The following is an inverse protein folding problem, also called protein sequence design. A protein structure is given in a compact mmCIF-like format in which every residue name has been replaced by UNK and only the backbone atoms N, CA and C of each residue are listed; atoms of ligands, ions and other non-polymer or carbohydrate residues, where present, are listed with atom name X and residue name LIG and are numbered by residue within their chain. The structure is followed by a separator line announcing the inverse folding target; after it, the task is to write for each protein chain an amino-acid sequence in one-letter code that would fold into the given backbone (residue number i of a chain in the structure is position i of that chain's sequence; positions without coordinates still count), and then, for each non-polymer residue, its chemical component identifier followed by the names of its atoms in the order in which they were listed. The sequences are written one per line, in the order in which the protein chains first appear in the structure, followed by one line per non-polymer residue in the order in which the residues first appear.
data_IF_216445269413
#
_entry.id   IF_216445269413
#
_cell.length_a   1.000
_cell.length_b   1.000
_cell.length_c   1.000
_cell.angle_alpha   90.00
_cell.angle_beta   90.00
_cell.angle_gamma   90.00
#
_symmetry.space_group_name_H-M   'P 1'
#
loop_
_entity.id
_entity.type
_entity.pdbx_description
1 polymer ?
#
# COMPACT_ATOMS: atom_id res chain seq x y z
N UNK A 1 -90.33 -15.89 29.33
CA UNK A 1 -88.87 -16.87 30.68
C UNK A 1 -87.84 -16.83 29.87
N UNK A 2 -86.96 -15.51 30.37
CA UNK A 2 -85.50 -15.67 30.33
C UNK A 2 -84.50 -15.34 28.89
N UNK A 3 -83.95 -14.28 28.38
CA UNK A 3 -82.89 -13.91 29.15
C UNK A 3 -81.55 -13.91 28.33
N UNK A 4 -80.70 -13.49 27.35
CA UNK A 4 -79.84 -12.94 27.70
C UNK A 4 -79.07 -12.21 26.53
N UNK A 5 -78.44 -10.70 26.65
CA UNK A 5 -77.72 -9.95 25.95
C UNK A 5 -76.49 -10.63 25.81
N UNK A 6 -75.76 -10.15 24.65
CA UNK A 6 -74.30 -10.19 24.65
C UNK A 6 -73.55 -8.51 24.22
N UNK A 7 -73.06 -8.46 24.90
CA UNK A 7 -71.96 -6.94 25.01
C UNK A 7 -70.68 -7.71 24.17
N UNK A 8 -70.43 -6.64 23.24
CA UNK A 8 -68.89 -6.73 22.50
C UNK A 8 -67.99 -5.86 23.43
N UNK A 9 -67.08 -6.32 23.97
CA UNK A 9 -66.39 -5.51 24.74
C UNK A 9 -64.73 -5.89 23.75
N UNK A 10 -64.54 -4.36 23.26
CA UNK A 10 -63.20 -4.02 22.65
C UNK A 10 -62.12 -3.65 23.89
N UNK A 11 -61.07 -4.79 23.82
CA UNK A 11 -59.86 -4.97 24.51
C UNK A 11 -59.01 -4.07 23.27
N UNK A 12 -58.28 -2.96 23.71
CA UNK A 12 -57.65 -2.20 23.34
C UNK A 12 -56.27 -2.97 23.86
N UNK A 13 -55.33 -4.07 22.54
CA UNK A 13 -54.39 -4.20 23.48
C UNK A 13 -53.31 -3.38 22.59
N UNK A 14 -52.77 -2.39 23.57
CA UNK A 14 -51.27 -1.98 23.72
C UNK A 14 -50.55 -3.15 23.54
N UNK A 15 -49.51 -3.14 22.46
CA UNK A 15 -48.66 -4.11 22.34
C UNK A 15 -47.26 -2.79 22.65
N UNK A 16 -46.37 -3.11 23.70
CA UNK A 16 -45.20 -2.20 23.96
C UNK A 16 -44.28 -3.38 23.12
N UNK A 17 -43.87 -2.43 22.08
CA UNK A 17 -42.52 -3.02 21.40
C UNK A 17 -41.24 -2.09 22.58
N UNK A 18 -40.17 -3.12 22.85
CA UNK A 18 -39.20 -2.69 23.84
C UNK A 18 -39.12 -1.91 22.97
N UNK A 19 -37.89 -0.38 22.73
CA UNK A 19 -37.19 0.08 21.71
C UNK A 19 -36.07 -0.72 21.68
N UNK A 20 -35.42 -1.63 20.77
CA UNK A 20 -33.99 -2.11 20.92
C UNK A 20 -33.42 -0.62 20.56
N UNK A 21 -32.75 -0.25 21.75
CA UNK A 21 -31.84 0.67 21.74
C UNK A 21 -30.30 0.04 20.94
N UNK A 22 -30.64 1.05 19.62
CA UNK A 22 -29.37 0.62 18.52
C UNK A 22 -28.50 1.27 19.42
N UNK A 23 -27.52 0.34 19.59
CA UNK A 23 -26.27 0.67 20.47
C UNK A 23 -25.20 1.51 18.90
N UNK A 24 -25.08 2.74 19.11
CA UNK A 24 -24.78 3.07 18.32
C UNK A 24 -22.80 2.99 17.87
N UNK A 25 -23.25 2.08 16.70
CA UNK A 25 -21.55 1.45 16.54
C UNK A 25 -20.51 2.29 16.61
N UNK A 26 -19.65 1.63 17.29
CA UNK A 26 -18.20 2.08 17.78
C UNK A 26 -17.03 2.62 16.33
N UNK A 27 -16.81 3.49 16.13
CA UNK A 27 -16.12 3.63 14.64
C UNK A 27 -14.95 2.54 14.58
N UNK A 28 -14.39 2.33 13.82
CA UNK A 28 -13.81 1.20 13.30
C UNK A 28 -12.30 2.05 13.24
N UNK A 29 -11.42 1.30 13.46
CA UNK A 29 -10.01 1.64 13.28
C UNK A 29 -9.76 2.27 11.67
N UNK A 30 -9.26 3.12 11.61
CA UNK A 30 -8.47 3.16 10.44
C UNK A 30 -7.60 2.65 9.49
N UNK A 31 -7.76 2.53 8.15
CA UNK A 31 -7.14 1.32 7.50
C UNK A 31 -5.93 1.91 6.71
N UNK A 32 -5.13 1.01 6.04
CA UNK A 32 -4.23 1.82 5.02
C UNK A 32 -3.71 2.62 5.82
N UNK A 33 -3.12 2.93 6.74
CA UNK A 33 -2.19 3.82 7.48
C UNK A 33 -0.77 3.66 6.99
N UNK A 34 -0.55 4.46 6.09
CA UNK A 34 1.07 5.13 5.53
C UNK A 34 1.70 6.16 6.40
N UNK A 35 2.84 5.28 6.89
CA UNK A 35 3.72 6.45 6.99
C UNK A 35 4.98 6.83 6.06
N UNK A 36 5.45 7.99 5.54
CA UNK A 36 6.35 8.21 4.68
C UNK A 36 7.35 9.14 5.04
N UNK A 37 8.58 9.15 5.07
CA UNK A 37 9.89 10.39 5.04
C UNK A 37 9.95 10.65 4.25
N UNK A 38 9.87 11.95 4.06
CA UNK A 38 10.57 12.64 2.44
C UNK A 38 11.16 14.21 3.14
N UNK A 39 12.33 13.73 2.76
CA UNK A 39 13.02 14.90 3.00
C UNK A 39 13.09 15.20 5.00
N UNK A 40 12.79 16.37 5.04
CA UNK A 40 12.66 16.76 6.39
C UNK A 40 10.88 16.73 7.04
N UNK A 41 9.98 16.17 6.21
CA UNK A 41 8.47 16.00 6.54
C UNK A 41 8.73 14.26 6.87
N UNK A 42 7.00 13.97 7.57
CA UNK A 42 6.81 12.97 7.48
C UNK A 42 5.11 13.13 7.05
N UNK A 43 5.13 12.09 6.02
CA UNK A 43 3.62 12.58 5.22
C UNK A 43 2.90 11.17 5.80
N UNK A 44 2.14 11.66 6.73
CA UNK A 44 1.05 10.15 6.83
C UNK A 44 -0.30 10.05 5.98
N UNK A 45 -0.82 8.87 5.82
CA UNK A 45 -2.03 8.93 4.67
C UNK A 45 -2.92 7.88 5.52
N UNK A 46 -4.22 7.68 5.73
CA UNK A 46 -5.24 6.49 6.20
C UNK A 46 -6.44 6.90 5.29
N UNK A 47 -7.44 5.61 5.35
CA UNK A 47 -8.51 5.58 4.76
C UNK A 47 -9.30 6.25 5.33
N UNK A 48 -10.70 6.81 5.10
CA UNK A 48 -11.45 6.88 5.59
C UNK A 48 -12.40 6.47 6.71
N UNK A 49 -12.98 6.83 7.70
CA UNK A 49 -13.20 5.59 8.71
C UNK A 49 -15.14 6.44 8.60
N UNK A 50 -15.80 5.53 8.43
CA UNK A 50 -17.49 5.78 8.37
C UNK A 50 -17.87 6.18 9.56
N UNK A 51 -18.53 7.80 9.40
CA UNK A 51 -18.96 8.81 10.83
C UNK A 51 -18.02 9.38 11.55
N UNK A 52 -16.90 9.17 11.07
CA UNK A 52 -16.06 10.40 11.65
C UNK A 52 -16.05 11.29 11.49
N UNK A 53 -15.86 12.38 12.41
CA UNK A 53 -15.70 13.91 12.64
C UNK A 53 -14.23 14.22 12.12
N UNK A 54 -13.16 13.51 13.06
CA UNK A 54 -11.58 13.62 12.50
C UNK A 54 -11.04 12.26 13.37
N UNK A 55 -9.19 12.74 13.45
CA UNK A 55 -8.49 11.59 13.38
C UNK A 55 -7.43 12.72 14.42
N UNK A 56 -7.42 11.55 15.40
CA UNK A 56 -5.91 11.96 16.41
C UNK A 56 -5.01 10.71 15.71
N UNK A 57 -3.63 11.47 15.93
CA UNK A 57 -2.24 11.11 15.35
C UNK A 57 -1.14 11.14 16.43
N UNK A 58 -1.09 9.95 16.77
CA UNK A 58 0.23 9.62 18.00
C UNK A 58 1.09 8.93 17.00
N UNK A 59 2.56 9.63 17.93
CA UNK A 59 3.88 9.24 17.14
C UNK A 59 4.45 9.00 18.44
N UNK A 60 5.24 7.98 18.15
CA UNK A 60 6.81 7.77 19.25
C UNK A 60 7.81 7.51 18.35
N UNK A 61 9.11 8.75 18.76
CA UNK A 61 10.30 9.11 17.86
C UNK A 61 11.22 7.44 18.80
N UNK A 62 11.98 6.93 17.85
CA UNK A 62 13.21 6.30 18.20
C UNK A 62 13.47 6.94 19.66
N UNK A 63 14.08 5.83 20.61
CA UNK A 63 14.45 6.11 21.95
C UNK A 63 13.73 6.50 23.06
N UNK A 64 12.09 6.57 22.36
CA UNK A 64 11.14 7.34 23.33
C UNK A 64 10.08 5.88 23.43
N UNK A 65 9.77 5.81 25.11
CA UNK A 65 9.36 5.27 25.80
C UNK A 65 7.75 4.99 25.24
N UNK A 66 7.13 6.24 25.55
CA UNK A 66 5.41 6.83 25.44
C UNK A 66 5.39 7.25 24.03
N UNK A 67 3.86 7.12 23.81
CA UNK A 67 3.31 7.91 22.69
C UNK A 67 2.63 9.37 22.85
N UNK A 68 3.25 10.09 21.80
CA UNK A 68 2.80 11.31 22.12
C UNK A 68 1.61 11.92 20.94
N UNK A 69 0.39 12.60 21.46
CA UNK A 69 -0.28 12.50 20.31
C UNK A 69 0.50 14.08 19.44
N UNK A 70 0.67 14.10 18.28
CA UNK A 70 1.06 15.56 17.59
C UNK A 70 0.39 15.64 16.95
N UNK A 71 -1.10 15.34 16.55
CA UNK A 71 -1.97 16.16 15.64
C UNK A 71 -3.51 15.88 15.63
N UNK A 72 -4.42 16.69 15.97
CA UNK A 72 -6.10 15.86 15.40
C UNK A 72 -6.27 16.61 14.15
N UNK A 73 -6.59 16.32 13.40
CA UNK A 73 -7.11 16.88 11.71
C UNK A 73 -8.83 16.16 11.23
N UNK A 74 -9.46 16.64 10.88
CA UNK A 74 -10.52 16.19 9.53
C UNK A 74 -10.07 15.32 8.43
N UNK A 75 -8.70 16.21 8.51
CA UNK A 75 -8.65 15.05 6.93
C UNK A 75 -7.84 13.75 7.00
N UNK A 76 -7.61 13.17 5.70
CA UNK A 76 -7.16 11.85 5.87
C UNK A 76 -5.88 11.61 5.37
N UNK A 77 -4.77 12.64 6.16
CA UNK A 77 -3.88 12.48 5.43
C UNK A 77 -3.03 13.79 6.56
N UNK A 78 -1.54 13.94 6.95
CA UNK A 78 -1.23 15.24 7.77
C UNK A 78 0.43 14.91 7.25
N UNK A 79 0.90 16.08 7.39
CA UNK A 79 2.22 16.14 6.82
C UNK A 79 3.09 16.83 8.76
N UNK A 80 3.56 16.04 8.92
CA UNK A 80 4.66 16.53 10.17
C UNK A 80 5.76 16.93 9.57
N UNK A 81 6.26 18.70 10.26
CA UNK A 81 7.48 18.84 9.50
C UNK A 81 8.29 18.65 11.00
N UNK A 82 9.66 18.98 10.31
CA UNK A 82 10.64 19.36 11.44
C UNK A 82 11.21 18.18 12.37
N UNK A 83 11.35 16.78 11.25
CA UNK A 83 11.44 15.77 11.80
C UNK A 83 12.75 15.86 12.13
N UNK A 84 13.31 15.15 13.09
CA UNK A 84 14.90 14.91 12.98
C UNK A 84 15.65 13.67 11.31
N UNK A 85 16.08 14.60 11.20
CA UNK A 85 16.67 14.06 10.07
C UNK A 85 17.41 12.55 10.45
N UNK A 86 17.58 11.42 9.81
CA UNK A 86 18.30 10.08 10.03
C UNK A 86 17.14 9.28 11.06
N UNK A 87 16.09 9.76 11.79
CA UNK A 87 15.40 9.25 12.57
C UNK A 87 14.08 8.57 12.43
N UNK A 88 14.15 7.40 13.13
CA UNK A 88 13.02 6.49 13.17
C UNK A 88 11.70 7.18 13.70
N UNK A 89 10.52 7.20 13.17
CA UNK A 89 9.29 7.15 13.60
C UNK A 89 8.05 6.22 13.47
N UNK A 90 7.34 5.57 14.52
CA UNK A 90 6.40 5.05 14.59
C UNK A 90 5.25 5.81 14.93
N UNK A 91 4.34 5.54 13.75
CA UNK A 91 2.72 6.00 14.58
C UNK A 91 1.64 4.91 14.53
N UNK A 92 0.60 5.74 14.89
CA UNK A 92 -1.32 5.07 14.89
C UNK A 92 -1.84 6.48 15.01
N UNK A 93 -2.88 5.99 14.49
CA UNK A 93 -4.02 6.99 14.19
C UNK A 93 -5.79 6.35 14.96
N UNK A 94 -5.87 7.59 15.53
CA UNK A 94 -7.61 6.86 15.80
C UNK A 94 -8.47 7.76 15.29
N UNK A 95 -9.98 7.43 15.13
CA UNK A 95 -10.98 8.28 14.70
C UNK A 95 -11.24 8.68 15.78
N UNK A 96 -12.34 9.88 15.52
CA UNK A 96 -13.03 10.69 16.53
C UNK A 96 -14.44 10.96 16.24
N UNK A 97 -15.42 10.63 16.83
CA UNK A 97 -16.90 11.21 16.78
C UNK A 97 -16.85 12.29 17.70
N UNK A 98 -17.58 13.74 17.63
CA UNK A 98 -18.20 14.58 18.24
C UNK A 98 -19.52 14.38 18.76
N UNK A 99 -19.87 14.35 19.81
CA UNK A 99 -21.31 14.04 20.64
C UNK A 99 -21.27 15.61 21.51
N UNK A 100 -22.72 15.61 22.12
CA UNK A 100 -23.27 16.69 23.34
C UNK A 100 -22.23 16.40 24.74
N UNK A 101 -22.20 15.09 24.65
CA UNK A 101 -21.29 14.25 25.88
C UNK A 101 -19.76 14.13 25.88
N UNK A 102 -19.25 14.60 24.75
CA UNK A 102 -18.19 14.75 24.82
C UNK A 102 -17.63 14.18 23.52
N UNK A 103 -16.25 13.67 23.31
CA UNK A 103 -15.78 13.01 22.20
C UNK A 103 -15.89 11.53 22.37
N UNK A 104 -16.43 10.75 21.61
CA UNK A 104 -15.66 9.41 21.50
C UNK A 104 -14.87 8.45 20.36
N UNK A 105 -14.46 7.92 20.60
CA UNK A 105 -12.61 7.56 20.26
C UNK A 105 -13.16 5.92 19.03
N UNK A 106 -12.71 5.39 18.11
CA UNK A 106 -12.52 4.43 17.51
C UNK A 106 -11.15 3.55 18.01
N UNK A 107 -10.62 2.60 17.76
CA UNK A 107 -9.41 1.74 18.21
C UNK A 107 -8.12 2.47 17.10
N UNK A 108 -7.22 2.38 17.33
CA UNK A 108 -6.20 2.28 16.69
C UNK A 108 -5.93 1.68 15.55
N UNK A 109 -5.48 2.77 14.26
CA UNK A 109 -4.83 1.76 13.32
C UNK A 109 -3.48 0.69 13.84
N UNK A 110 -3.31 -0.03 12.82
CA UNK A 110 -2.05 -0.81 12.47
C UNK A 110 -1.20 0.48 12.83
N UNK A 111 -0.07 0.15 13.42
CA UNK A 111 0.99 1.03 13.27
C UNK A 111 1.88 1.01 12.02
N UNK A 112 2.59 2.01 11.67
CA UNK A 112 2.99 2.31 10.47
C UNK A 112 4.44 3.12 10.86
N UNK A 113 5.32 2.76 10.66
CA UNK A 113 6.85 3.28 10.97
C UNK A 113 7.58 4.17 9.68
N UNK A 114 8.20 4.83 9.92
CA UNK A 114 9.10 5.53 8.51
C UNK A 114 10.62 6.19 8.98
N UNK A 115 11.80 5.62 8.62
CA UNK A 115 13.22 6.66 9.09
C UNK A 115 12.93 8.17 7.70
N UNK A 116 13.32 8.76 8.24
CA UNK A 116 13.60 10.04 7.70
C UNK A 116 14.92 10.38 6.98
N UNK A 117 14.88 10.41 5.87
CA UNK A 117 16.63 10.68 5.22
C UNK A 117 17.40 11.58 6.03
N UNK A 118 18.30 11.00 5.96
CA UNK A 118 19.55 12.04 6.52
C UNK A 118 20.01 13.21 5.40
N UNK A 119 19.70 12.96 4.52
CA UNK A 119 20.26 14.02 3.38
C UNK A 119 19.49 14.00 2.08
N UNK A 120 19.34 12.95 1.70
CA UNK A 120 17.98 12.80 0.72
C UNK A 120 16.62 13.03 0.67
N UNK A 121 16.48 13.02 -0.10
CA UNK A 121 14.24 13.42 -0.36
C UNK A 121 14.09 11.44 0.80
N UNK A 122 14.34 10.35 -0.18
CA UNK A 122 13.58 9.23 0.75
C UNK A 122 14.76 8.25 0.90
N UNK A 123 14.12 6.80 2.09
CA UNK A 123 15.25 5.85 1.86
C UNK A 123 14.81 4.60 1.01
N UNK A 124 15.59 3.70 0.46
CA UNK A 124 15.40 2.59 0.37
C UNK A 124 14.04 1.56 1.31
N UNK A 125 14.44 1.72 2.16
CA UNK A 125 13.24 1.22 2.99
C UNK A 125 11.77 1.49 2.97
N UNK A 126 11.66 3.12 3.10
CA UNK A 126 10.75 3.78 2.80
C UNK A 126 9.91 3.58 1.41
N UNK A 127 10.68 3.52 0.74
CA UNK A 127 10.10 3.09 -1.13
C UNK A 127 9.81 1.64 -0.65
N UNK A 128 10.08 1.18 -0.14
CA UNK A 128 9.93 -0.27 -0.32
C UNK A 128 8.39 -0.47 0.52
N UNK A 129 8.51 0.38 1.48
CA UNK A 129 6.93 0.18 2.72
C UNK A 129 5.93 0.72 1.75
N UNK A 130 6.37 1.79 0.79
CA UNK A 130 5.37 2.53 0.21
C UNK A 130 4.61 1.12 -0.81
N UNK A 131 5.48 0.88 -1.87
CA UNK A 131 5.30 -0.21 -2.43
C UNK A 131 4.38 -1.25 -2.10
N UNK A 132 4.39 -1.60 -0.65
CA UNK A 132 3.70 -2.88 0.16
C UNK A 132 2.42 -2.44 0.36
N UNK A 133 2.26 -0.71 0.65
CA UNK A 133 0.91 -0.58 1.17
C UNK A 133 -0.32 -0.93 0.08
N UNK A 134 -0.44 -1.06 -1.02
CA UNK A 134 -1.31 -1.55 -1.84
C UNK A 134 -1.79 -2.93 -1.95
N UNK A 135 -0.66 -3.61 -1.79
CA UNK A 135 -0.69 -5.47 -1.45
C UNK A 135 -2.09 -5.78 -0.71
N UNK A 136 -2.63 -6.82 -1.62
CA UNK A 136 -3.46 -7.62 -0.86
C UNK A 136 -5.10 -6.62 -0.66
N UNK A 137 -5.26 -5.33 -1.25
CA UNK A 137 -6.14 -4.32 -1.37
C UNK A 137 -6.47 -3.18 -2.64
N UNK A 138 -5.40 -3.90 -3.32
CA UNK A 138 -6.07 -3.15 -4.85
C UNK A 138 -5.42 -3.77 -6.17
N UNK A 139 -6.87 -3.74 -6.89
CA UNK A 139 -6.43 -4.88 -7.72
C UNK A 139 -6.34 -4.38 -9.29
N UNK A 140 -5.92 -5.52 -10.15
CA UNK A 140 -4.94 -4.94 -11.48
C UNK A 140 -5.91 -4.52 -12.25
N UNK A 141 -6.09 -3.39 -12.85
CA UNK A 141 -6.45 -2.59 -13.85
C UNK A 141 -6.05 -2.14 -14.82
N UNK A 142 -6.00 -2.65 -15.62
CA UNK A 142 -5.54 -1.87 -17.29
C UNK A 142 -5.66 -0.44 -17.67
N UNK A 143 -4.16 0.11 -17.68
CA UNK A 143 -4.53 1.62 -17.52
C UNK A 143 -5.17 2.02 -16.21
N UNK A 144 -4.74 1.46 -15.26
CA UNK A 144 -5.06 2.16 -13.99
C UNK A 144 -3.60 2.80 -13.71
N UNK A 145 -3.79 3.98 -13.10
CA UNK A 145 -2.80 5.05 -12.71
C UNK A 145 -2.12 6.06 -13.87
N UNK A 146 -2.56 5.65 -15.04
CA UNK A 146 -2.57 6.31 -16.65
C UNK A 146 -3.62 7.24 -16.67
N UNK A 147 -3.17 8.63 -17.14
CA UNK A 147 -3.83 9.67 -17.54
C UNK A 147 -4.70 8.87 -18.05
N UNK A 148 -6.14 10.08 -19.20
CA UNK A 148 -6.97 9.37 -20.24
C UNK A 148 -6.15 9.34 -21.77
N UNK A 149 -5.44 10.27 -21.62
CA UNK A 149 -4.35 10.36 -22.87
C UNK A 149 -3.66 9.30 -23.34
N UNK A 150 -2.75 8.19 -22.19
CA UNK A 150 -2.15 7.23 -21.93
C UNK A 150 -0.67 7.59 -22.72
N UNK A 151 -0.09 8.21 -21.90
CA UNK A 151 0.83 9.18 -22.40
C UNK A 151 1.50 9.86 -21.06
N UNK A 152 0.94 9.45 -19.81
CA UNK A 152 1.95 9.90 -18.44
C UNK A 152 1.01 9.37 -17.41
N UNK A 153 1.38 9.60 -16.11
CA UNK A 153 0.59 9.37 -15.03
C UNK A 153 -1.05 10.60 -14.60
N UNK A 154 -2.21 9.84 -14.12
CA UNK A 154 -2.82 10.00 -13.98
C UNK A 154 -3.39 10.32 -12.53
N UNK A 155 -4.57 11.04 -12.39
CA UNK A 155 -4.89 11.79 -10.53
C UNK A 155 -4.67 9.83 -9.50
N UNK A 156 -4.75 9.04 -10.36
CA UNK A 156 -4.33 8.20 -9.04
C UNK A 156 -2.54 7.97 -8.39
N UNK A 157 -2.00 7.95 -10.01
CA UNK A 157 -0.53 7.60 -9.76
C UNK A 157 0.21 9.14 -9.10
N UNK A 158 -0.59 10.16 -9.12
CA UNK A 158 -0.19 11.42 -8.20
C UNK A 158 -0.82 11.86 -7.10
N UNK A 159 -1.30 10.62 -6.87
CA UNK A 159 -2.04 10.94 -5.23
C UNK A 159 -1.22 10.49 -3.96
N UNK A 160 -1.03 11.27 -3.24
CA UNK A 160 -0.51 10.90 -2.05
C UNK A 160 -1.26 10.02 -1.25
N UNK A 161 -1.24 9.06 -0.95
CA UNK A 161 -1.69 7.66 -0.04
C UNK A 161 -2.22 7.16 -0.81
N UNK A 162 -2.66 6.00 -0.86
CA UNK A 162 -3.96 4.80 -1.02
C UNK A 162 -5.19 5.45 -1.80
N UNK A 163 -5.59 5.28 -2.28
CA UNK A 163 -7.40 5.62 -3.30
C UNK A 163 -8.42 4.56 -2.10
N UNK A 164 -9.08 4.90 -1.70
CA UNK A 164 -10.18 4.28 -0.59
C UNK A 164 -10.96 3.40 -1.45
N UNK A 165 -10.86 3.82 -3.25
CA UNK A 165 -11.87 3.06 -3.93
C UNK A 165 -10.82 1.49 -4.21
N UNK A 166 -9.85 1.35 -3.95
CA UNK A 166 -9.04 0.38 -4.21
C UNK A 166 -9.49 -0.86 -3.44
N UNK A 167 -9.88 -0.43 -1.69
CA UNK A 167 -9.94 -1.59 -1.28
C UNK A 167 -11.00 -1.62 -1.71
N UNK A 168 -12.12 -0.53 -1.41
CA UNK A 168 -13.41 -1.13 -1.52
C UNK A 168 -13.46 -1.93 -2.63
N UNK A 169 -13.59 -1.66 -3.79
CA UNK A 169 -13.33 -2.23 -5.32
C UNK A 169 -12.83 -3.49 -5.02
N UNK A 170 -11.72 -3.65 -4.59
CA UNK A 170 -10.64 -5.47 -3.98
C UNK A 170 -11.82 -5.96 -3.19
N UNK A 171 -12.16 -5.69 -1.77
CA UNK A 171 -12.85 -6.38 -1.44
C UNK A 171 -14.50 -7.06 -1.78
N UNK A 172 -15.15 -6.43 -2.91
CA UNK A 172 -16.19 -6.84 -3.55
C UNK A 172 -16.00 -8.09 -4.40
N UNK A 173 -14.61 -7.95 -5.09
CA UNK A 173 -13.74 -8.92 -5.91
C UNK A 173 -13.99 -10.30 -5.14
N UNK A 174 -14.83 -11.53 -6.24
CA UNK A 174 -14.75 -13.32 -6.09
C UNK A 174 -12.93 -13.74 -6.72
N UNK A 175 -12.78 -14.88 -6.40
CA UNK A 175 -12.03 -15.69 -7.30
C UNK A 175 -12.26 -15.96 -8.96
N UNK A 176 -13.33 -15.32 -8.93
CA UNK A 176 -13.77 -15.02 -10.70
C UNK A 176 -13.09 -14.07 -11.10
N UNK A 177 -12.68 -13.13 -10.67
CA UNK A 177 -12.42 -11.95 -11.32
C UNK A 177 -11.46 -11.61 -12.21
N UNK A 178 -12.13 -10.95 -13.31
CA UNK A 178 -11.80 -11.32 -14.65
C UNK A 178 -11.15 -9.33 -15.08
N UNK A 179 -9.77 -9.10 -15.03
CA UNK A 179 -9.80 -7.59 -15.15
C UNK A 179 -9.85 -7.14 -16.51
N UNK A 180 -9.93 -8.05 -17.46
CA UNK A 180 -10.91 -7.21 -19.02
C UNK A 180 -12.41 -7.04 -18.89
N UNK A 181 -12.88 -7.41 -18.22
CA UNK A 181 -14.14 -6.64 -17.84
C UNK A 181 -14.05 -5.25 -17.46
N UNK A 182 -12.69 -4.78 -17.00
CA UNK A 182 -12.15 -3.31 -16.43
C UNK A 182 -11.74 -2.98 -16.33
N UNK A 183 -11.27 -3.53 -17.62
CA UNK A 183 -9.76 -2.32 -18.24
C UNK A 183 -9.95 -0.72 -18.29
N UNK A 184 -9.41 -0.24 -18.12
CA UNK A 184 -9.19 1.10 -18.03
C UNK A 184 -11.06 2.22 -17.07
N UNK A 185 -10.82 1.04 -15.99
CA UNK A 185 -11.74 1.63 -15.00
C UNK A 185 -10.58 2.41 -14.29
N UNK A 186 -10.24 3.39 -14.14
CA UNK A 186 -9.48 4.23 -13.46
C UNK A 186 -9.92 4.59 -12.22
N UNK A 187 -9.08 4.74 -11.33
CA UNK A 187 -9.89 4.68 -10.08
C UNK A 187 -10.33 3.49 -9.03
N UNK A 188 -10.31 2.42 -10.16
CA UNK A 188 -10.34 1.27 -8.86
C UNK A 188 -9.32 0.11 -8.50
N UNK A 189 -8.10 0.82 -9.58
CA UNK A 189 -6.68 0.02 -9.13
C UNK A 189 -6.02 0.43 -9.57
N UNK A 190 -4.42 -0.29 -10.23
CA UNK A 190 -3.66 -0.03 -10.59
C UNK A 190 -3.05 -1.15 -11.56
N UNK A 191 -2.42 -0.67 -12.95
CA UNK A 191 -1.34 -1.57 -14.31
C UNK A 191 -0.32 -2.09 -13.43
N UNK A 192 0.97 -2.54 -14.04
CA UNK A 192 2.08 -3.08 -13.85
C UNK A 192 2.93 -1.58 -13.20
N UNK A 193 3.20 -0.90 -14.60
CA UNK A 193 3.37 0.46 -14.65
C UNK A 193 3.09 2.01 -13.87
N UNK A 194 1.03 1.83 -13.82
CA UNK A 194 0.81 2.66 -12.76
C UNK A 194 0.96 2.17 -11.31
N UNK A 195 1.52 1.32 -11.14
CA UNK A 195 1.55 0.68 -9.61
C UNK A 195 3.46 1.06 -9.46
N UNK A 196 4.28 1.40 -10.46
CA UNK A 196 5.50 1.49 -9.98
C UNK A 196 5.29 2.87 -10.06
N UNK A 197 4.91 3.91 -10.86
CA UNK A 197 4.99 5.39 -10.74
C UNK A 197 3.86 5.58 -9.50
N UNK A 198 2.72 5.00 -9.57
CA UNK A 198 2.69 5.66 -8.20
C UNK A 198 3.33 5.59 -6.82
N UNK A 199 4.33 3.94 -6.14
CA UNK A 199 5.27 4.23 -5.81
C UNK A 199 6.18 5.08 -5.68
N UNK A 200 6.93 4.73 -6.73
CA UNK A 200 7.60 6.49 -6.88
C UNK A 200 7.59 7.68 -6.55
N UNK A 201 6.58 8.03 -6.96
CA UNK A 201 5.44 9.40 -7.02
C UNK A 201 5.27 9.46 -5.29
N UNK A 202 4.64 8.37 -4.68
CA UNK A 202 4.57 8.65 -2.98
C UNK A 202 5.94 8.67 -2.24
N UNK A 203 7.05 8.02 -2.45
CA UNK A 203 8.37 7.81 -2.11
C UNK A 203 9.36 9.12 -2.04
N UNK A 204 8.63 9.79 -3.37
CA UNK A 204 9.57 11.63 -3.63
C UNK A 204 8.56 12.15 -3.00
N UNK A 205 7.29 12.79 -2.94
CA UNK A 205 6.55 13.61 -3.20
C UNK A 205 5.60 14.23 -1.60
N UNK A 206 5.44 14.96 -1.29
CA UNK A 206 4.54 15.37 0.05
C UNK A 206 3.34 15.95 -0.13
N UNK A 207 2.81 16.43 -1.48
CA UNK A 207 1.53 16.78 -2.05
C UNK A 207 1.23 15.94 -3.24
N UNK A 208 0.25 16.16 -3.37
CA UNK A 208 -0.92 15.87 -5.03
C UNK A 208 -0.29 16.41 -6.05
N UNK A 209 -0.01 15.86 -6.88
CA UNK A 209 0.91 16.24 -8.33
C UNK A 209 -0.04 16.67 -10.12
N UNK A 210 -0.01 17.91 -10.23
CA UNK A 210 -0.30 17.95 -11.46
C UNK A 210 -0.01 17.02 -12.80
N UNK A 211 -0.77 17.21 -13.70
CA UNK A 211 -0.26 16.93 -14.76
C UNK A 211 1.21 16.66 -15.47
N UNK A 212 1.67 15.87 -16.09
CA UNK A 212 2.90 15.90 -16.10
C UNK A 212 3.74 15.73 -14.93
N UNK A 213 3.91 15.80 -13.87
CA UNK A 213 4.69 15.28 -12.61
C UNK A 213 5.09 14.05 -12.33
N UNK A 214 4.37 13.10 -12.63
CA UNK A 214 4.96 11.51 -12.46
C UNK A 214 5.03 11.05 -13.30
N UNK A 215 5.80 9.55 -12.77
CA UNK A 215 7.02 8.77 -13.20
C UNK A 215 6.38 7.40 -13.73
N UNK A 216 4.78 7.96 -14.65
CA UNK A 216 4.33 6.51 -15.44
C UNK A 216 4.27 6.97 -16.95
N UNK A 217 5.26 5.73 -17.45
CA UNK A 217 5.59 5.36 -18.97
C UNK A 217 5.01 3.93 -18.88
N UNK A 218 5.34 3.48 -19.86
CA UNK A 218 5.27 1.93 -20.81
C UNK A 218 6.00 1.46 -19.91
N UNK A 219 5.63 -0.09 -19.29
CA UNK A 219 6.61 -0.86 -18.73
C UNK A 219 7.87 -1.39 -18.96
N UNK A 220 8.22 -1.41 -20.46
CA UNK A 220 9.55 -1.28 -20.94
C UNK A 220 10.51 -0.10 -20.94
N UNK A 221 10.02 0.92 -20.65
CA UNK A 221 10.68 1.98 -20.74
C UNK A 221 11.57 2.67 -19.60
N UNK A 222 10.53 2.83 -18.38
CA UNK A 222 10.74 2.96 -17.12
C UNK A 222 12.07 2.93 -16.25
N UNK A 223 12.69 1.77 -16.86
CA UNK A 223 13.86 1.59 -16.14
C UNK A 223 14.86 2.32 -17.21
N UNK A 224 15.10 2.57 -17.83
CA UNK A 224 16.00 3.40 -18.94
C UNK A 224 15.14 5.21 -18.67
N UNK A 225 14.16 5.32 -18.50
CA UNK A 225 13.72 6.80 -18.03
C UNK A 225 13.77 7.25 -16.70
N UNK A 226 14.35 6.36 -15.81
CA UNK A 226 14.58 6.42 -14.22
C UNK A 226 15.96 6.83 -14.31
N UNK A 227 16.79 5.83 -15.07
CA UNK A 227 18.27 6.23 -15.02
C UNK A 227 18.84 7.50 -15.69
N UNK A 228 17.52 8.12 -16.63
CA UNK A 228 18.22 9.02 -17.42
C UNK A 228 17.68 10.36 -16.55
N UNK A 229 16.83 10.65 -15.54
CA UNK A 229 16.62 11.26 -13.88
C UNK A 229 18.16 11.45 -13.45
N UNK A 230 19.06 10.31 -13.73
CA UNK A 230 20.29 10.64 -13.02
C UNK A 230 20.14 10.06 -11.75
N UNK A 231 19.05 9.25 -10.86
CA UNK A 231 18.70 8.23 -10.26
C UNK A 231 19.67 7.03 -9.63
N UNK A 232 20.23 6.59 -10.70
CA UNK A 232 20.92 5.10 -10.62
C UNK A 232 21.37 4.89 -11.94
N UNK A 233 21.73 3.51 -12.28
CA UNK A 233 22.11 2.70 -13.18
C UNK A 233 20.89 1.97 -13.95
N UNK A 234 21.16 2.17 -15.49
CA UNK A 234 20.49 0.90 -16.39
C UNK A 234 21.13 0.10 -16.68
N UNK A 235 20.82 -1.14 -16.81
CA UNK A 235 21.09 -2.28 -17.70
C UNK A 235 20.58 -3.06 -18.52
N UNK A 236 20.92 -3.49 -19.16
CA UNK A 236 19.94 -4.23 -20.41
C UNK A 236 19.67 -5.77 -20.07
N UNK A 237 18.62 -6.65 -20.76
CA UNK A 237 18.66 -7.85 -19.50
C UNK A 237 19.57 -8.69 -19.55
N UNK A 238 20.23 -8.73 -20.73
CA UNK A 238 22.08 -9.79 -21.01
C UNK A 238 22.71 -9.07 -20.34
N UNK A 239 22.94 -7.44 -19.24
CA UNK A 239 23.75 -7.57 -18.48
C UNK A 239 23.46 -7.48 -17.23
N UNK A 240 22.26 -7.95 -16.54
CA UNK A 240 21.56 -8.02 -15.33
C UNK A 240 22.40 -9.48 -14.70
N UNK A 241 23.46 -9.25 -13.20
CA UNK A 241 23.97 -10.73 -12.46
C UNK A 241 23.33 -10.49 -10.94
N UNK A 242 22.91 -9.82 -10.62
CA UNK A 242 22.21 -9.60 -9.65
C UNK A 242 20.97 -8.95 -9.52
N UNK A 243 20.33 -8.91 -8.31
CA UNK A 243 18.93 -8.30 -8.25
C UNK A 243 18.87 -7.76 -6.77
N UNK A 244 19.19 -6.94 -6.41
CA UNK A 244 19.04 -5.87 -5.37
C UNK A 244 17.33 -5.33 -4.75
N UNK A 245 17.47 -4.91 -3.71
CA UNK A 245 16.44 -4.44 -2.98
C UNK A 245 15.86 -3.34 -3.73
N UNK A 246 15.05 -2.83 -4.10
CA UNK A 246 14.61 -1.54 -4.95
C UNK A 246 14.75 -1.95 -5.86
N UNK A 247 15.13 -2.57 -7.28
CA UNK A 247 15.51 -2.48 -8.25
C UNK A 247 14.38 -2.38 -9.03
N UNK A 248 14.33 -1.57 -10.30
CA UNK A 248 12.88 -2.00 -11.09
C UNK A 248 13.56 -2.64 -12.27
N UNK A 249 12.42 -3.80 -12.54
CA UNK A 249 12.86 -4.56 -13.44
C UNK A 249 11.52 -4.52 -14.53
N UNK A 250 12.47 -3.86 -16.02
CA UNK A 250 11.15 -3.57 -16.84
C UNK A 250 11.15 -4.22 -18.04
N UNK A 251 10.44 -4.47 -18.32
CA UNK A 251 9.96 -5.43 -19.44
C UNK A 251 9.45 -5.32 -20.69
N UNK A 252 9.17 -6.39 -21.93
CA UNK A 252 8.56 -5.59 -22.88
C UNK A 252 6.92 -5.30 -22.89
N UNK A 253 6.54 -5.23 -21.96
CA UNK A 253 4.99 -5.54 -21.71
C UNK A 253 4.54 -5.81 -19.36
N UNK A 254 5.76 -5.76 -19.11
CA UNK A 254 5.24 -5.81 -17.67
C UNK A 254 6.45 -4.90 -17.16
N UNK A 255 6.22 -5.07 -15.16
CA UNK A 255 7.47 -3.89 -14.83
C UNK A 255 7.31 -4.43 -13.43
N UNK A 256 8.27 -4.64 -12.15
CA UNK A 256 8.29 -4.68 -10.92
C UNK A 256 8.95 -4.34 -10.32
N UNK A 257 9.27 -4.11 -8.72
CA UNK A 257 9.98 -3.60 -8.07
C UNK A 257 10.73 -5.02 -7.47
N UNK A 258 12.20 -5.18 -6.77
CA UNK A 258 12.21 -6.13 -6.23
C UNK A 258 12.45 -6.06 -5.11
N UNK A 259 12.12 -6.71 -3.76
CA UNK A 259 12.37 -7.36 -2.62
C UNK A 259 13.48 -7.84 -2.23
N UNK A 260 13.97 -8.45 -3.14
CA UNK A 260 15.39 -8.82 -2.84
C UNK A 260 15.57 -10.49 -3.32
N UNK A 261 16.99 -11.02 -3.31
CA UNK A 261 17.34 -12.66 -3.79
C UNK A 261 17.43 -13.19 -2.86
N UNK A 262 16.99 -14.48 -3.10
CA UNK A 262 17.19 -15.91 -2.17
C UNK A 262 18.76 -16.33 -2.81
N UNK A 263 19.35 -17.46 -2.16
CA UNK A 263 20.61 -18.02 -2.14
C UNK A 263 20.37 -19.17 -3.39
N UNK A 264 19.10 -19.04 -3.68
CA UNK A 264 19.02 -20.48 -4.65
C UNK A 264 18.55 -19.52 -6.68
N UNK A 265 18.99 -18.15 -6.29
CA UNK A 265 18.82 -17.46 -7.54
C UNK A 265 17.22 -16.79 -7.32
N UNK A 266 16.95 -17.29 -6.90
CA UNK A 266 15.21 -16.91 -7.48
C UNK A 266 14.66 -15.41 -6.47
N UNK A 267 14.28 -14.80 -6.94
CA UNK A 267 13.75 -13.38 -6.35
C UNK A 267 12.32 -13.42 -6.04
N UNK A 268 12.31 -12.42 -5.00
CA UNK A 268 11.05 -12.09 -4.24
C UNK A 268 10.85 -10.34 -5.15
N UNK A 269 9.39 -10.51 -5.12
CA UNK A 269 9.51 -9.03 -5.78
C UNK A 269 8.24 -8.68 -5.07
N UNK A 270 7.47 -7.10 -6.18
CA UNK A 270 6.27 -6.77 -5.70
C UNK A 270 6.29 -6.54 -7.08
N UNK A 271 4.62 -6.51 -7.00
CA UNK A 271 3.96 -5.83 -8.70
C UNK A 271 2.20 -5.92 -8.42
N UNK A 272 2.03 -4.96 -9.58
CA UNK A 272 0.50 -5.09 -10.01
C UNK A 272 0.68 -6.19 -11.41
N UNK A 273 -0.23 -6.98 -11.48
CA UNK A 273 -0.37 -8.01 -12.33
C UNK A 273 -1.68 -9.12 -11.92
N UNK A 274 -2.40 -9.39 -13.12
CA UNK A 274 -4.10 -10.36 -12.65
C UNK A 274 -3.77 -11.00 -11.66
N UNK A 275 -4.17 -11.19 -10.49
CA UNK A 275 -5.65 -10.71 -10.05
C UNK A 275 -5.19 -8.75 -9.77
N UNK A 276 -4.28 -8.82 -8.90
CA UNK A 276 -3.79 -7.35 -8.70
C UNK A 276 -2.71 -7.33 -7.70
N UNK A 277 -2.10 -6.27 -7.20
CA UNK A 277 -0.99 -6.23 -6.43
C UNK A 277 -0.94 -6.99 -5.22
N UNK A 278 0.27 -7.47 -5.27
CA UNK A 278 0.92 -8.94 -4.52
C UNK A 278 2.66 -8.95 -4.66
N UNK A 279 2.69 -9.54 -3.20
CA UNK A 279 4.20 -10.05 -3.40
C UNK A 279 3.96 -11.47 -3.72
N UNK A 280 5.25 -11.64 -4.62
CA UNK A 280 5.79 -12.66 -5.70
C UNK A 280 6.73 -13.48 -5.48
N UNK A 281 6.70 -14.43 -5.71
CA UNK A 281 8.58 -15.11 -5.71
C UNK A 281 8.67 -15.57 -7.56
N UNK A 282 9.48 -15.40 -7.82
CA UNK A 282 10.44 -16.37 -9.41
C UNK A 282 10.57 -17.85 -8.77
N UNK A 283 10.90 -18.77 -10.10
CA UNK A 283 11.44 -19.86 -10.09
C UNK A 283 12.50 -19.29 -10.16
N UNK A 284 13.53 -20.33 -9.81
CA UNK A 284 15.43 -20.12 -10.26
C UNK A 284 15.28 -19.58 -11.63
N UNK A 285 17.04 -19.50 -11.65
CA UNK A 285 16.87 -19.37 -13.14
C UNK A 285 16.83 -21.04 -13.92
N UNK A 286 17.20 -21.70 -13.51
CA UNK A 286 17.31 -23.00 -14.01
C UNK A 286 16.09 -23.73 -14.15
N UNK A 287 14.93 -22.88 -14.03
CA UNK A 287 13.33 -23.05 -14.32
C UNK A 287 12.54 -24.00 -13.15
N UNK A 288 13.50 -23.72 -11.64
CA UNK A 288 12.13 -24.89 -11.11
C UNK A 288 11.46 -23.70 -9.91
N UNK A 289 10.06 -24.07 -10.36
CA UNK A 289 9.10 -23.65 -9.60
C UNK A 289 8.62 -23.69 -7.83
N UNK A 290 9.60 -24.67 -7.03
CA UNK A 290 9.42 -24.60 -6.06
C UNK A 290 10.67 -24.32 -4.98
N UNK A 291 10.66 -22.93 -5.60
CA UNK A 291 12.04 -21.83 -5.11
C UNK A 291 11.62 -21.26 -3.59
N UNK A 292 13.01 -21.00 -3.17
CA UNK A 292 12.61 -20.11 -2.50
C UNK A 292 12.48 -18.74 -1.97
N UNK A 293 12.63 -18.36 -3.62
CA UNK A 293 11.30 -17.02 -2.90
C UNK A 293 9.86 -17.21 -3.74
N UNK A 294 9.39 -18.19 -3.97
CA UNK A 294 8.46 -19.24 -4.10
C UNK A 294 7.93 -19.10 -3.07
N UNK A 295 8.13 -20.01 -2.10
CA UNK A 295 7.56 -20.26 -0.53
C UNK A 295 7.72 -19.08 0.09
N UNK A 296 9.01 -18.08 0.20
CA UNK A 296 8.83 -17.02 1.12
C UNK A 296 7.53 -15.85 0.90
N UNK A 297 7.77 -15.20 -0.67
CA UNK A 297 6.35 -15.19 -0.97
C UNK A 297 5.05 -15.42 -0.77
N UNK A 298 4.96 -16.35 -0.58
CA UNK A 298 3.79 -17.72 -0.37
C UNK A 298 3.37 -17.81 1.09
N UNK A 299 4.66 -17.10 1.87
CA UNK A 299 4.00 -17.33 3.51
C UNK A 299 3.89 -16.13 3.99
N UNK A 300 4.40 -14.87 2.91
CA UNK A 300 4.18 -13.31 3.84
C UNK A 300 2.84 -13.15 3.25
N UNK A 301 2.58 -13.86 2.42
CA UNK A 301 1.06 -13.63 1.42
C UNK A 301 0.30 -13.77 2.29
N UNK A 302 0.27 -15.29 3.17
CA UNK A 302 -0.57 -16.18 4.08
C UNK A 302 -0.71 -15.48 5.23
N UNK A 303 0.53 -14.99 5.47
CA UNK A 303 0.68 -14.84 6.80
C UNK A 303 -0.19 -13.41 7.10
N UNK A 304 -0.05 -12.56 5.90
CA UNK A 304 -0.26 -10.91 6.26
C UNK A 304 -1.65 -10.33 5.62
N UNK A 305 -1.76 -11.42 4.81
CA UNK A 305 -2.80 -10.98 3.63
C UNK A 305 -3.69 -12.44 3.43
N UNK A 306 -4.37 -12.67 4.79
CA UNK A 306 -5.12 -14.42 4.01
C UNK A 306 -6.52 -13.80 3.72
N UNK A 307 -7.53 -12.90 3.63
CA UNK A 307 -8.57 -12.85 2.96
C UNK A 307 -8.41 -12.84 1.25
N UNK A 308 -7.03 -12.40 1.13
CA UNK A 308 -6.47 -11.99 -0.76
C UNK A 308 -6.33 -13.53 -0.78
N UNK A 309 -5.11 -14.24 -0.20
CA UNK A 309 -4.81 -15.43 -0.69
C UNK A 309 -6.20 -16.37 -0.65
N UNK A 310 -6.59 -16.25 -0.09
CA UNK A 310 -8.28 -17.13 -0.36
C UNK A 310 -8.49 -16.81 -1.58
N UNK A 311 -8.64 -15.83 -1.95
CA UNK A 311 -9.20 -15.66 -3.84
C UNK A 311 -8.45 -15.35 -4.18
N UNK A 312 -7.22 -15.45 -4.57
CA UNK A 312 -6.12 -15.47 -5.27
C UNK A 312 -4.78 -15.88 -4.26
N UNK A 313 -4.70 -17.33 -4.66
CA UNK A 313 -3.39 -17.98 -3.50
C UNK A 313 -1.97 -18.12 -4.28
N UNK A 314 -2.13 -17.95 -6.11
CA UNK A 314 -0.83 -17.69 -6.64
C UNK A 314 -0.17 -16.53 -6.28
N UNK A 315 0.97 -16.82 -6.02
CA UNK A 315 2.14 -15.93 -5.49
C UNK A 315 3.50 -16.38 -6.79
N UNK A 316 3.80 -16.98 -7.72
CA UNK A 316 4.17 -17.74 -8.34
C UNK A 316 5.07 -17.12 -9.79
N UNK A 317 5.98 -16.93 -9.84
CA UNK A 317 6.53 -16.28 -11.06
C UNK A 317 7.45 -17.10 -12.46
N UNK A 318 7.51 -17.32 -13.16
CA UNK A 318 8.58 -18.24 -14.14
C UNK A 318 9.62 -17.56 -14.26
N UNK A 319 10.66 -18.15 -14.28
CA UNK A 319 11.86 -17.59 -14.55
C UNK A 319 12.46 -16.73 -15.36
N UNK A 320 11.25 -16.28 -16.48
CA UNK A 320 11.24 -15.20 -17.72
C UNK A 320 10.96 -14.02 -16.60
N UNK A 321 10.81 -14.07 -15.54
CA UNK A 321 11.13 -12.69 -14.73
C UNK A 321 12.44 -12.11 -14.51
N UNK A 322 13.16 -12.96 -14.52
CA UNK A 322 14.55 -12.66 -14.10
C UNK A 322 15.31 -12.05 -15.72
N UNK A 323 14.58 -12.14 -16.85
CA UNK A 323 15.20 -11.65 -17.85
C UNK A 323 14.55 -10.27 -18.38
N UNK A 324 14.22 -9.03 -17.65
CA UNK A 324 14.14 -8.18 -17.87
C UNK A 324 15.24 -7.01 -17.64
N UNK A 325 14.80 -5.60 -18.43
CA UNK A 325 16.05 -4.71 -18.01
C UNK A 325 15.67 -4.39 -16.27
N UNK A 326 17.22 -3.94 -16.25
CA UNK A 326 17.58 -3.47 -14.61
C UNK A 326 17.48 -1.60 -14.72
N UNK A 327 16.53 -1.32 -14.26
CA UNK A 327 17.09 0.20 -13.12
C UNK A 327 17.41 -0.38 -11.70
N UNK A 328 18.70 0.26 -11.23
CA UNK A 328 19.31 0.34 -9.93
C UNK A 328 19.41 1.60 -9.17
N UNK A 329 18.86 2.13 -8.02
CA UNK A 329 18.99 2.96 -7.28
C UNK A 329 20.54 3.38 -7.25
N UNK A 330 21.19 4.89 -7.10
CA UNK A 330 22.17 5.24 -6.93
C UNK A 330 22.19 5.79 -4.81
N UNK A 331 22.56 4.92 -3.64
CA UNK A 331 22.18 4.62 -2.80
C UNK A 331 22.72 5.27 -1.84
N UNK A 332 23.87 6.52 -2.17
CA UNK A 332 24.93 6.65 -1.47
C UNK A 332 23.99 7.93 -0.47
N UNK A 333 24.68 8.58 0.73
CA UNK A 333 24.23 9.47 1.59
C UNK A 333 24.29 10.68 0.54
N UNK A 334 22.93 11.92 0.77
CA UNK A 334 22.54 12.52 -0.09
C UNK A 334 22.33 12.62 -1.43
N UNK A 335 22.01 11.37 -2.17
CA UNK A 335 21.24 11.19 -3.27
C UNK A 335 20.08 11.55 -2.85
N UNK A 336 19.04 11.07 -3.91
CA UNK A 336 17.61 11.21 -4.01
C UNK A 336 17.03 10.01 -2.95
N UNK A 337 17.97 8.81 -3.49
CA UNK A 337 17.64 7.62 -1.92
C UNK A 337 18.67 7.47 -1.34
N UNK A 338 18.30 7.31 0.14
CA UNK A 338 19.58 6.69 0.51
C UNK A 338 18.95 5.48 1.38
N UNK A 339 20.39 4.56 1.64
CA UNK A 339 20.03 3.25 1.90
C UNK A 339 20.65 2.78 3.63
N UNK A 340 20.17 3.52 4.57
CA UNK A 340 20.99 3.95 5.98
C UNK A 340 20.46 2.32 6.61
N UNK A 341 20.01 1.55 6.22
CA UNK A 341 19.48 0.21 6.73
C UNK A 341 19.87 -0.89 5.62
N UNK A 342 21.20 -0.32 5.02
CA UNK A 342 21.71 -1.61 4.32
C UNK A 342 20.87 -2.84 3.40
N UNK A 343 20.07 -2.08 3.17
CA UNK A 343 18.72 -3.13 2.29
C UNK A 343 19.16 -4.12 0.62
N UNK A 344 20.34 -3.18 0.02
CA UNK A 344 20.95 -3.24 -1.23
C UNK A 344 22.14 -4.46 -0.69
N UNK A 345 22.26 -4.83 0.87
CA UNK A 345 22.81 -5.86 0.98
C UNK A 345 22.69 -7.04 1.52
N UNK A 346 20.82 -7.04 2.11
CA UNK A 346 20.34 -8.11 2.42
C UNK A 346 19.56 -8.98 1.55
N UNK A 347 19.36 -9.66 2.34
CA UNK A 347 18.59 -10.91 1.59
C UNK A 347 16.85 -11.17 2.00
N UNK A 348 16.46 -11.50 0.44
CA UNK A 348 14.92 -11.28 0.52
C UNK A 348 14.11 -11.76 1.67
N UNK A 349 14.48 -12.62 2.77
CA UNK A 349 14.07 -12.64 3.95
C UNK A 349 14.32 -11.60 5.06
N UNK A 350 15.71 -11.09 5.22
CA UNK A 350 15.85 -9.78 5.92
C UNK A 350 15.26 -8.75 5.48
N UNK A 351 14.93 -8.59 4.61
CA UNK A 351 14.14 -7.20 4.00
C UNK A 351 12.86 -7.81 4.32
N UNK A 352 12.25 -8.75 3.89
CA UNK A 352 10.77 -9.27 4.28
C UNK A 352 10.71 -8.99 6.19
N UNK A 353 11.95 -9.59 6.49
CA UNK A 353 11.04 -9.31 7.93
C UNK A 353 11.53 -8.20 8.54
N UNK A 354 12.80 -7.29 8.29
CA UNK A 354 12.32 -5.52 8.63
C UNK A 354 10.77 -4.77 8.19
N UNK A 355 10.39 -5.21 6.59
CA UNK A 355 9.11 -4.62 6.41
C UNK A 355 8.13 -4.68 7.10
N UNK A 356 7.64 -6.20 8.03
CA UNK A 356 6.68 -5.92 8.62
C UNK A 356 7.05 -6.64 10.05
N UNK A 357 8.12 -6.25 10.61
CA UNK A 357 8.33 -5.96 12.16
C UNK A 357 7.19 -4.93 12.69
#
# INVERSE_FOLDING_TARGET
MFFWMILLAAGMICLWAPETKCRAASLSAPKGLLANGVKDEVVLSWEPVKGADGYEIFEKAEGQDGWTMVKTTAKKKAILKDRQNGSRYIYKVRAYKVKKSGMRYGSFSKKSDTTVPAKGTTTLRNFLKVSLAPVGSTMYIWGGGWNKADNGAGKDALRIGLNPQWRTFADRQRASYNYRNYRYRRGYGLDCSGFVGWTVYNALHTSKGKQGEGYVDKARNLAADYAENGWGTFRRSSAVKDYKAGDIMSGSGHVYIVIGSCEDGSVVLVHSSPAGVQISGTATPSGKRNSKAVKLAGKYMKKYYPSWCRRYPDSSRGASYLDYNQFRWNVKKGNIMEDPDHYQEKSAREVLRDLFS
#
